data_IF_505222137147
#
_entry.id   IF_505222137147
#
_cell.length_a   1.000
_cell.length_b   1.000
_cell.length_c   1.000
_cell.angle_alpha   90.00
_cell.angle_beta   90.00
_cell.angle_gamma   90.00
#
_symmetry.space_group_name_H-M   'P 1'
#
loop_
_entity.id
_entity.type
_entity.pdbx_description
1 polymer ?
#
# COMPACT_ATOMS: atom_id res chain seq x y z
N UNK A 1 23.47 12.23 -18.08
CA UNK A 1 24.22 11.21 -18.97
C UNK A 1 23.58 9.71 -18.93
N UNK A 2 23.88 9.32 -20.22
CA UNK A 2 23.18 8.21 -20.50
C UNK A 2 24.15 6.88 -19.82
N UNK A 3 23.40 6.10 -18.80
CA UNK A 3 24.27 5.07 -18.29
C UNK A 3 25.04 3.62 -19.68
N UNK A 4 26.04 3.73 -18.64
CA UNK A 4 27.06 3.04 -19.76
C UNK A 4 26.78 1.54 -18.77
N UNK A 5 26.61 1.23 -17.84
CA UNK A 5 26.76 -0.03 -17.15
C UNK A 5 25.78 0.04 -16.09
N UNK A 6 25.01 -1.16 -15.94
CA UNK A 6 23.97 -1.87 -15.56
C UNK A 6 24.05 -1.04 -13.90
N UNK A 7 24.68 -1.46 -13.11
CA UNK A 7 25.39 -0.61 -11.70
C UNK A 7 24.90 1.18 -11.81
N UNK A 8 25.45 1.21 -13.00
CA UNK A 8 24.99 3.22 -13.14
C UNK A 8 23.78 3.57 -13.60
N UNK A 9 22.93 2.61 -14.46
CA UNK A 9 21.56 2.55 -14.26
C UNK A 9 20.66 2.84 -13.40
N UNK A 10 20.80 1.62 -12.50
CA UNK A 10 20.58 1.01 -11.25
C UNK A 10 20.77 2.97 -10.35
N UNK A 11 22.19 3.45 -10.04
CA UNK A 11 22.01 4.18 -9.63
C UNK A 11 21.04 5.61 -9.99
N UNK A 12 21.44 5.94 -11.11
CA UNK A 12 20.77 6.81 -12.03
C UNK A 12 19.29 7.13 -11.99
N UNK A 13 18.37 6.14 -11.76
CA UNK A 13 16.80 5.83 -11.64
C UNK A 13 17.08 6.01 -9.78
N UNK A 14 17.70 5.20 -8.87
CA UNK A 14 17.41 5.28 -7.29
C UNK A 14 17.54 7.05 -7.23
N UNK A 15 18.68 7.53 -7.89
CA UNK A 15 18.74 9.21 -7.55
C UNK A 15 17.72 10.03 -7.87
N UNK A 16 17.57 9.52 -9.11
CA UNK A 16 15.66 10.30 -9.67
C UNK A 16 14.92 10.85 -8.89
N UNK A 17 14.79 9.25 -8.13
CA UNK A 17 13.53 8.79 -7.30
C UNK A 17 13.59 9.89 -6.01
N UNK A 18 14.94 9.77 -5.01
CA UNK A 18 15.50 10.40 -4.46
C UNK A 18 15.10 11.97 -4.39
N UNK A 19 15.55 12.45 -5.45
CA UNK A 19 15.44 14.15 -5.93
C UNK A 19 13.87 14.39 -5.71
N UNK A 20 13.11 13.32 -6.61
CA UNK A 20 11.60 13.72 -6.75
C UNK A 20 10.79 14.06 -5.24
N UNK A 21 11.49 12.75 -4.86
CA UNK A 21 11.00 12.78 -2.88
C UNK A 21 11.39 13.63 -2.62
N UNK A 22 12.44 14.47 -2.32
CA UNK A 22 12.96 16.08 -1.80
C UNK A 22 12.14 17.20 -2.43
N UNK A 23 11.83 17.14 -4.17
CA UNK A 23 11.25 18.17 -4.69
C UNK A 23 9.47 18.23 -4.27
N UNK A 24 8.84 17.13 -4.24
CA UNK A 24 7.46 17.31 -4.05
C UNK A 24 7.25 17.02 -2.48
N UNK A 25 8.43 17.25 -1.54
CA UNK A 25 8.32 16.65 -0.01
C UNK A 25 7.57 15.20 0.75
N UNK A 26 7.53 14.45 -0.47
CA UNK A 26 6.96 13.34 0.00
C UNK A 26 6.94 12.50 1.53
N UNK A 27 8.36 12.54 1.81
CA UNK A 27 8.59 12.26 2.52
C UNK A 27 8.13 12.80 4.12
N UNK A 28 8.16 13.83 3.96
CA UNK A 28 7.70 14.88 5.32
C UNK A 28 6.05 14.59 5.26
N UNK A 29 5.28 14.20 4.42
CA UNK A 29 3.92 14.06 3.92
C UNK A 29 3.54 12.39 4.89
N UNK A 30 4.49 12.01 4.23
CA UNK A 30 4.07 10.43 4.87
C UNK A 30 4.30 9.84 5.73
N UNK A 31 5.34 10.72 6.42
CA UNK A 31 5.95 10.81 7.96
C UNK A 31 4.62 11.08 9.23
N UNK A 32 3.95 12.23 8.49
CA UNK A 32 3.17 12.97 9.38
C UNK A 32 1.47 12.13 9.16
N UNK A 33 1.46 11.78 8.18
CA UNK A 33 -0.39 11.12 8.02
C UNK A 33 -0.34 9.92 7.53
N UNK A 34 1.02 8.96 7.94
CA UNK A 34 1.06 7.33 7.29
C UNK A 34 0.89 6.70 6.08
N UNK A 35 0.88 5.82 5.89
CA UNK A 35 0.49 5.45 4.25
C UNK A 35 1.63 5.18 3.39
N UNK A 36 1.42 4.78 2.15
CA UNK A 36 1.97 4.55 1.22
C UNK A 36 2.70 6.43 0.29
N UNK A 37 3.21 5.85 -0.74
CA UNK A 37 3.55 6.61 -1.45
C UNK A 37 2.83 6.97 -2.18
N UNK A 38 1.77 8.31 -2.56
CA UNK A 38 0.64 8.60 -3.51
C UNK A 38 1.55 8.78 -4.85
N UNK A 39 1.34 7.63 -6.07
CA UNK A 39 2.09 7.56 -6.98
C UNK A 39 1.36 8.97 -7.67
N UNK A 40 -0.02 8.31 -8.15
CA UNK A 40 -1.13 9.25 -8.49
C UNK A 40 -0.97 10.92 -8.31
N UNK A 41 -1.17 10.95 -7.29
CA UNK A 41 -0.95 12.29 -6.64
C UNK A 41 0.65 13.13 -7.15
N UNK A 42 1.62 12.14 -6.90
CA UNK A 42 2.71 12.50 -7.75
C UNK A 42 3.19 12.88 -8.84
N UNK A 43 2.18 12.22 -9.54
CA UNK A 43 2.47 12.52 -11.57
C UNK A 43 1.26 13.58 -11.50
N UNK A 44 -0.03 13.80 -10.83
CA UNK A 44 -1.08 15.10 -10.78
C UNK A 44 -0.10 16.13 -10.26
N UNK A 45 0.55 16.42 -9.32
CA UNK A 45 1.22 17.21 -8.97
C UNK A 45 2.26 17.53 -9.78
N UNK A 46 2.89 17.11 -10.77
CA UNK A 46 3.54 17.53 -11.88
C UNK A 46 2.97 18.02 -13.30
N UNK A 47 1.77 18.25 -13.09
CA UNK A 47 1.30 18.29 -14.33
C UNK A 47 1.23 17.02 -15.32
N UNK A 48 1.43 16.23 -15.48
CA UNK A 48 1.78 15.50 -16.18
C UNK A 48 0.81 14.31 -16.58
N UNK A 49 0.18 14.73 -17.88
CA UNK A 49 -1.37 14.32 -17.94
C UNK A 49 -0.67 12.28 -17.54
N UNK A 50 -2.05 12.06 -17.30
CA UNK A 50 -2.19 10.51 -16.75
C UNK A 50 -3.67 9.97 -16.94
N UNK A 51 -3.45 9.02 -18.07
CA UNK A 51 -4.68 8.12 -18.93
C UNK A 51 -5.07 6.55 -17.92
N UNK A 52 -5.85 6.54 -17.79
CA UNK A 52 -5.96 4.97 -17.40
C UNK A 52 -7.75 4.31 -18.30
N UNK A 53 -6.76 3.31 -18.79
CA UNK A 53 -7.44 2.87 -19.91
C UNK A 53 -7.35 1.32 -20.01
N UNK A 54 -8.58 0.25 -20.46
CA UNK A 54 -8.11 -1.16 -20.52
C UNK A 54 -7.24 -1.13 -22.10
N UNK A 55 -5.75 -1.52 -21.66
CA UNK A 55 -4.83 -2.06 -22.47
C UNK A 55 -4.90 -3.60 -22.73
N UNK A 56 -4.83 -3.87 -23.70
CA UNK A 56 -4.44 -5.33 -24.54
C UNK A 56 -3.18 -5.72 -24.45
N UNK A 57 -1.99 -6.87 -24.01
CA UNK A 57 -1.06 -7.05 -23.94
C UNK A 57 -0.17 -6.13 -23.68
N UNK A 58 -0.48 -4.43 -23.11
CA UNK A 58 0.14 -3.61 -22.25
C UNK A 58 -0.15 -3.34 -20.80
N UNK A 59 0.92 -3.27 -20.14
CA UNK A 59 0.68 -2.81 -18.92
C UNK A 59 0.61 -1.37 -18.78
N UNK A 60 1.31 -0.33 -19.45
CA UNK A 60 1.85 1.22 -19.54
C UNK A 60 2.23 1.95 -20.87
N UNK A 61 2.47 2.80 -20.99
CA UNK A 61 3.80 3.55 -21.92
C UNK A 61 3.24 5.14 -21.75
N UNK A 62 4.93 4.95 -21.86
CA UNK A 62 4.94 6.71 -21.50
C UNK A 62 5.62 7.03 -23.23
N UNK A 63 4.47 8.03 -23.44
CA UNK A 63 5.28 8.90 -24.46
C UNK A 63 5.50 11.00 -24.64
N UNK A 64 6.70 10.97 -24.96
CA UNK A 64 7.12 12.43 -24.84
C UNK A 64 6.56 13.39 -26.26
N UNK A 65 6.13 13.05 -27.23
CA UNK A 65 5.88 13.55 -28.61
C UNK A 65 4.14 13.34 -29.03
N UNK A 66 3.53 14.78 -28.77
CA UNK A 66 3.77 16.35 -29.10
C UNK A 66 4.02 16.47 -27.77
N UNK A 67 3.48 15.65 -26.93
CA UNK A 67 3.79 16.17 -25.04
C UNK A 67 4.07 15.03 -24.46
N UNK A 68 4.64 15.28 -23.56
CA UNK A 68 4.84 14.02 -22.16
C UNK A 68 3.64 13.67 -21.33
N UNK A 69 3.22 12.15 -21.47
CA UNK A 69 1.86 11.88 -20.79
C UNK A 69 2.22 10.51 -20.74
N UNK A 70 1.83 9.64 -19.25
CA UNK A 70 1.29 9.01 -19.18
C UNK A 70 0.16 7.57 -19.32
N UNK A 71 0.32 6.08 -20.29
CA UNK A 71 -0.83 5.82 -19.86
C UNK A 71 -0.52 4.61 -19.20
N UNK A 72 -1.89 4.25 -18.22
CA UNK A 72 -1.98 2.90 -17.78
C UNK A 72 -2.78 1.99 -17.49
N UNK A 73 -2.46 0.35 -17.81
CA UNK A 73 -4.06 -0.44 -18.25
C UNK A 73 -4.69 -0.65 -16.47
N UNK A 74 -6.28 -0.44 -17.09
CA UNK A 74 -6.93 -1.10 -15.51
C UNK A 74 -7.44 -1.92 -15.62
N UNK A 75 -6.94 -3.32 -16.38
CA UNK A 75 -7.12 -4.21 -16.18
C UNK A 75 -5.98 -5.54 -15.39
N UNK A 76 -5.29 -4.59 -14.25
CA UNK A 76 -4.72 -5.31 -13.28
C UNK A 76 -4.96 -5.05 -12.30
N UNK A 77 -4.22 -5.49 -10.76
CA UNK A 77 -4.97 -5.25 -9.47
C UNK A 77 -3.84 -3.66 -9.02
N UNK A 78 -4.43 -3.03 -8.23
CA UNK A 78 -3.97 -1.35 -7.37
C UNK A 78 -2.31 -1.59 -7.65
N UNK A 79 -1.56 -2.42 -7.02
CA UNK A 79 -0.35 -2.83 -7.05
C UNK A 79 0.49 -2.12 -7.76
N UNK A 80 -0.33 -3.67 -9.41
CA UNK A 80 0.57 -3.11 -10.67
C UNK A 80 0.52 -1.96 -11.00
N UNK A 81 -0.62 -1.42 -11.02
CA UNK A 81 -0.82 0.02 -11.69
C UNK A 81 -0.24 1.05 -11.18
N UNK A 82 0.58 0.80 -9.53
CA UNK A 82 0.79 1.79 -9.03
C UNK A 82 2.43 1.49 -9.35
N UNK A 83 3.05 0.14 -9.76
CA UNK A 83 4.51 -0.22 -10.19
C UNK A 83 4.41 0.23 -11.57
N UNK A 84 3.61 0.25 -12.82
CA UNK A 84 3.60 0.61 -13.88
C UNK A 84 3.27 2.28 -14.22
N UNK A 85 2.51 3.40 -13.24
CA UNK A 85 2.63 4.40 -13.37
C UNK A 85 4.08 5.21 -12.75
N UNK A 86 4.49 4.52 -11.81
CA UNK A 86 5.60 4.52 -10.91
C UNK A 86 6.92 4.47 -12.08
N UNK A 87 7.00 3.58 -13.09
CA UNK A 87 7.81 2.96 -13.62
C UNK A 87 7.73 4.11 -15.10
N UNK A 88 7.09 4.53 -15.63
CA UNK A 88 6.83 5.21 -16.54
C UNK A 88 6.78 6.88 -16.11
N UNK A 89 6.50 7.09 -14.64
CA UNK A 89 6.70 8.16 -14.57
C UNK A 89 8.67 8.48 -13.95
N UNK A 90 9.40 7.53 -14.09
CA UNK A 90 10.48 7.18 -13.83
C UNK A 90 11.55 7.91 -15.59
N UNK A 91 10.55 6.92 -16.63
CA UNK A 91 10.78 7.71 -18.02
C UNK A 91 10.53 9.22 -18.05
N UNK A 92 9.57 9.56 -17.51
CA UNK A 92 9.73 11.00 -17.74
C UNK A 92 10.54 11.83 -16.62
N UNK A 93 10.99 11.34 -15.46
CA UNK A 93 12.10 12.16 -14.91
C UNK A 93 13.80 12.09 -15.09
N UNK A 94 13.21 11.32 -15.88
CA UNK A 94 15.06 10.97 -16.18
C UNK A 94 15.37 11.27 -17.81
N UNK A 95 14.12 12.18 -18.40
CA UNK A 95 14.04 12.38 -19.66
C UNK A 95 14.66 11.58 -20.70
N UNK A 96 13.85 10.06 -20.51
CA UNK A 96 13.81 8.89 -21.75
C UNK A 96 13.37 9.48 -22.66
N UNK A 97 13.50 8.22 -23.92
CA UNK A 97 12.48 8.66 -25.28
C UNK A 97 11.18 7.20 -25.14
N UNK A 98 10.11 7.70 -26.05
CA UNK A 98 8.96 6.98 -25.60
C UNK A 98 9.72 5.25 -25.44
N UNK A 99 8.40 4.57 -24.53
CA UNK A 99 8.26 3.17 -24.07
C UNK A 99 6.92 2.74 -24.20
N UNK A 100 7.06 1.17 -24.57
CA UNK A 100 6.13 0.26 -24.52
C UNK A 100 6.05 -0.92 -23.76
N UNK A 101 5.47 -0.63 -22.59
CA UNK A 101 5.93 -1.57 -21.57
C UNK A 101 4.93 -3.07 -21.73
N UNK A 102 5.44 -3.79 -22.38
CA UNK A 102 4.53 -5.05 -22.50
C UNK A 102 5.06 -6.35 -21.14
N UNK A 103 3.99 -7.10 -21.12
CA UNK A 103 3.75 -7.81 -19.80
C UNK A 103 5.12 -8.72 -19.22
N UNK A 104 6.10 -8.90 -20.03
CA UNK A 104 7.38 -9.14 -19.53
C UNK A 104 8.30 -8.39 -18.37
N UNK A 105 7.42 -7.62 -17.95
CA UNK A 105 8.24 -6.73 -16.65
C UNK A 105 7.97 -7.40 -15.41
N UNK A 106 6.86 -8.07 -15.16
CA UNK A 106 6.58 -8.93 -14.16
C UNK A 106 7.31 -9.95 -14.02
N UNK A 107 8.37 -10.41 -15.05
CA UNK A 107 9.24 -11.50 -14.61
C UNK A 107 10.79 -10.98 -15.16
N UNK A 108 10.98 -9.75 -15.00
CA UNK A 108 12.42 -8.91 -15.22
C UNK A 108 13.14 -9.18 -13.59
N UNK A 109 13.03 -10.23 -12.86
CA UNK A 109 14.42 -10.52 -12.33
C UNK A 109 15.73 -10.87 -13.18
N UNK A 110 16.67 -10.52 -12.76
CA UNK A 110 17.40 -10.90 -14.23
C UNK A 110 18.06 -12.46 -13.99
N UNK A 111 17.09 -13.01 -14.71
CA UNK A 111 16.98 -14.48 -15.02
C UNK A 111 17.84 -14.28 -16.80
N UNK A 112 19.27 -15.11 -16.52
CA UNK A 112 19.77 -14.35 -18.27
C UNK A 112 19.23 -15.27 -19.05
N UNK A 113 19.17 -14.24 -20.46
CA UNK A 113 18.60 -14.91 -21.66
C UNK A 113 18.05 -14.29 -22.48
N UNK A 114 17.84 -12.88 -22.00
CA UNK A 114 17.11 -11.74 -23.53
C UNK A 114 17.79 -10.79 -23.56
N UNK A 115 17.58 -10.17 -24.65
CA UNK A 115 18.76 -9.12 -25.20
C UNK A 115 18.45 -8.22 -23.77
N UNK A 116 19.78 -7.57 -23.83
CA UNK A 116 20.40 -6.54 -22.90
C UNK A 116 19.53 -5.42 -22.64
N UNK A 117 18.43 -5.31 -21.55
CA UNK A 117 17.81 -4.03 -21.79
C UNK A 117 18.68 -2.80 -22.09
N UNK A 118 17.31 -1.98 -22.43
CA UNK A 118 17.81 -0.75 -22.66
C UNK A 118 18.25 0.29 -21.25
N UNK A 119 19.10 0.72 -21.27
CA UNK A 119 19.83 1.02 -19.52
C UNK A 119 18.66 1.93 -19.27
N UNK A 120 17.88 2.49 -20.19
CA UNK A 120 16.56 3.76 -19.44
C UNK A 120 15.53 2.50 -18.99
N UNK A 121 15.15 1.57 -18.90
CA UNK A 121 14.31 0.28 -18.52
C UNK A 121 14.71 0.17 -17.27
N UNK A 122 16.25 -0.41 -17.57
CA UNK A 122 16.94 -0.48 -15.57
C UNK A 122 17.05 0.54 -14.90
N UNK A 123 16.69 1.84 -15.15
CA UNK A 123 16.41 2.97 -14.73
C UNK A 123 15.18 3.66 -14.19
N UNK A 124 14.07 3.54 -15.48
CA UNK A 124 12.29 3.06 -14.87
C UNK A 124 12.77 2.60 -13.86
N UNK A 125 12.90 1.09 -13.91
CA UNK A 125 12.67 0.13 -12.70
C UNK A 125 13.21 0.33 -11.51
N UNK A 126 14.63 1.33 -11.61
CA UNK A 126 15.52 1.31 -10.23
C UNK A 126 14.43 2.61 -9.70
N UNK A 127 14.17 3.58 -10.61
CA UNK A 127 13.09 4.56 -9.72
C UNK A 127 12.22 4.08 -9.54
N UNK A 128 11.01 3.63 -10.37
CA UNK A 128 9.69 2.79 -9.64
C UNK A 128 9.98 1.86 -8.16
N UNK A 129 10.76 1.04 -7.96
CA UNK A 129 11.61 0.31 -6.66
C UNK A 129 11.45 1.28 -5.73
N UNK A 130 12.65 2.32 -5.89
CA UNK A 130 13.13 3.06 -4.98
C UNK A 130 11.79 4.63 -4.66
N UNK A 131 10.87 4.79 -5.41
CA UNK A 131 10.29 5.98 -5.47
C UNK A 131 9.10 5.42 -4.47
N UNK A 132 8.35 3.88 -4.57
CA UNK A 132 7.09 3.53 -4.08
C UNK A 132 8.22 2.92 -2.59
N UNK A 133 8.84 2.29 -2.43
CA UNK A 133 9.94 1.35 -0.80
C UNK A 133 10.79 2.36 -1.06
N UNK A 134 11.41 3.23 -0.58
CA UNK A 134 12.52 3.61 -0.13
C UNK A 134 12.68 3.14 1.03
N UNK A 135 14.15 3.03 1.50
CA UNK A 135 14.25 2.43 2.43
C UNK A 135 13.96 3.28 3.73
N UNK A 136 13.69 4.51 3.79
CA UNK A 136 13.04 5.16 4.99
C UNK A 136 11.17 4.52 5.19
N UNK A 137 10.74 4.56 4.75
CA UNK A 137 9.35 4.25 4.72
C UNK A 137 9.86 3.10 5.24
N UNK A 138 10.45 1.95 5.00
CA UNK A 138 9.85 1.04 5.80
C UNK A 138 10.26 0.84 6.96
N UNK A 139 11.15 2.00 7.91
CA UNK A 139 11.50 2.20 8.94
C UNK A 139 10.43 2.66 9.56
N UNK A 140 9.87 4.00 8.72
CA UNK A 140 8.34 4.77 9.40
C UNK A 140 7.44 3.79 9.78
N UNK A 141 7.41 2.71 8.62
CA UNK A 141 6.04 1.63 9.00
C UNK A 141 6.42 0.76 10.42
N UNK A 142 7.70 -0.04 10.37
CA UNK A 142 8.37 -0.71 11.47
C UNK A 142 8.09 0.42 12.71
N UNK A 143 8.44 1.69 12.58
CA UNK A 143 8.14 2.56 14.24
C UNK A 143 7.05 2.46 14.97
N UNK A 144 6.33 2.85 13.56
CA UNK A 144 4.77 3.15 14.02
C UNK A 144 4.38 1.80 14.34
N UNK A 145 4.43 0.29 13.64
CA UNK A 145 3.86 -0.62 13.80
C UNK A 145 4.58 -1.35 15.27
N UNK A 146 5.81 -0.50 15.63
CA UNK A 146 6.76 -1.44 16.61
C UNK A 146 7.24 -2.67 16.51
N UNK A 147 7.44 -3.03 15.05
CA UNK A 147 8.28 -4.02 14.36
C UNK A 147 9.56 -3.33 14.66
N UNK A 148 10.51 -4.09 14.73
CA UNK A 148 11.94 -4.56 14.70
C UNK A 148 12.40 -5.65 13.71
N UNK A 149 13.81 -5.41 13.20
CA UNK A 149 14.54 -6.21 12.19
C UNK A 149 14.07 -7.48 12.19
N UNK A 150 13.68 -8.46 13.42
CA UNK A 150 13.23 -9.33 13.76
C UNK A 150 11.82 -9.68 13.20
N UNK A 151 11.30 -8.76 12.76
CA UNK A 151 9.42 -8.86 12.30
C UNK A 151 10.16 -8.82 10.84
N UNK A 152 10.91 -8.28 10.07
CA UNK A 152 11.38 -8.70 8.19
C UNK A 152 11.02 -9.65 7.69
N UNK A 153 11.88 -10.51 8.82
CA UNK A 153 11.70 -12.05 8.16
C UNK A 153 9.92 -13.10 8.64
N UNK A 154 9.23 -12.55 8.79
CA UNK A 154 7.72 -13.13 9.18
C UNK A 154 7.18 -12.91 8.24
N UNK A 155 6.34 -14.33 7.84
CA UNK A 155 5.34 -13.53 6.32
C UNK A 155 4.14 -12.93 6.46
N UNK A 156 3.27 -12.92 7.78
CA UNK A 156 2.38 -12.49 8.04
C UNK A 156 2.78 -10.68 8.92
N UNK A 157 3.98 -10.23 9.13
CA UNK A 157 4.20 -8.82 9.04
C UNK A 157 4.95 -8.19 7.50
N UNK A 158 5.38 -9.21 6.90
CA UNK A 158 5.85 -8.24 5.87
C UNK A 158 4.39 -8.27 4.60
N UNK A 159 3.83 -9.28 4.66
CA UNK A 159 2.35 -9.14 3.99
C UNK A 159 1.51 -7.89 4.45
N UNK A 160 1.76 -7.59 5.59
CA UNK A 160 0.89 -6.64 6.28
C UNK A 160 2.15 -4.75 5.60
N UNK A 161 2.65 -5.08 5.76
CA UNK A 161 3.87 -4.08 5.38
C UNK A 161 3.59 -3.73 3.79
N UNK A 162 3.65 -4.98 3.00
CA UNK A 162 3.47 -4.46 1.68
C UNK A 162 2.19 -4.01 1.05
N UNK A 163 1.02 -4.56 1.65
CA UNK A 163 -0.32 -3.30 2.12
C UNK A 163 0.08 -1.98 2.03
N UNK A 164 0.66 -1.57 3.16
CA UNK A 164 1.12 -0.15 3.76
C UNK A 164 2.13 0.43 2.70
N UNK A 165 3.31 -0.32 1.98
CA UNK A 165 4.16 0.00 0.94
C UNK A 165 3.07 0.71 -0.29
N UNK A 166 1.95 -0.47 -0.62
CA UNK A 166 1.03 0.01 -1.61
C UNK A 166 1.77 -1.27 -2.58
N UNK A 167 2.51 -2.13 -2.41
CA UNK A 167 3.68 -3.28 -3.21
C UNK A 167 2.83 -4.39 -3.04
N UNK A 168 3.61 -5.12 -4.13
CA UNK A 168 3.12 -6.72 -3.87
C UNK A 168 3.87 -6.94 -3.11
N UNK A 169 3.65 -8.30 -2.14
CA UNK A 169 4.24 -9.21 -1.27
C UNK A 169 5.56 -9.78 -2.11
N UNK A 170 5.90 -9.90 -3.36
CA UNK A 170 6.90 -11.08 -3.60
C UNK A 170 7.90 -9.30 -3.93
N UNK A 171 7.71 -8.36 -4.26
CA UNK A 171 8.16 -6.76 -4.70
C UNK A 171 8.84 -6.66 -3.18
N UNK A 172 8.05 -6.60 -2.12
CA UNK A 172 8.64 -6.16 -0.98
C UNK A 172 9.11 -6.61 -0.81
N UNK A 173 9.07 -8.30 -0.64
CA UNK A 173 10.31 -9.43 -0.15
C UNK A 173 11.38 -8.98 -0.89
N UNK A 174 11.52 -8.60 -2.16
CA UNK A 174 12.99 -8.68 -2.90
C UNK A 174 13.56 -7.16 -2.76
N UNK A 175 12.69 -6.00 -2.10
CA UNK A 175 13.17 -5.03 -1.70
C UNK A 175 14.02 -4.89 -0.80
N UNK A 176 13.67 -5.82 0.32
CA UNK A 176 14.06 -5.49 2.00
C UNK A 176 15.21 -5.99 1.78
N UNK A 177 15.46 -7.52 0.73
CA UNK A 177 16.99 -7.68 0.37
C UNK A 177 18.05 -7.02 -0.29
N UNK A 178 16.82 -5.81 -1.11
CA UNK A 178 17.92 -5.25 -1.38
C UNK A 178 18.82 -3.61 -0.80
N UNK A 179 17.86 -3.84 0.00
CA UNK A 179 17.72 -3.02 1.48
C UNK A 179 18.67 -3.30 2.31
N UNK A 180 19.22 -4.50 1.85
CA UNK A 180 19.50 -5.27 3.03
C UNK A 180 19.52 -5.67 4.43
N UNK A 181 18.00 -5.29 4.35
CA UNK A 181 17.02 -5.43 5.63
C UNK A 181 17.14 -6.86 6.01
N UNK A 182 16.90 -7.91 4.97
CA UNK A 182 16.74 -9.57 5.06
C UNK A 182 18.22 -9.93 4.28
N UNK A 183 18.09 -11.18 4.20
CA UNK A 183 19.25 -12.17 3.31
C UNK A 183 18.30 -12.42 2.12
N UNK A 184 18.97 -13.02 1.00
CA UNK A 184 18.27 -13.83 -0.06
C UNK A 184 17.45 -15.11 0.45
N UNK A 185 18.35 -16.16 1.54
CA UNK A 185 17.51 -16.98 2.27
C UNK A 185 16.25 -16.91 2.41
N UNK A 186 16.04 -15.07 3.72
CA UNK A 186 14.80 -15.26 3.70
C UNK A 186 13.95 -14.64 3.09
N UNK A 187 14.48 -14.70 1.79
CA UNK A 187 13.11 -14.08 0.75
C UNK A 187 12.64 -15.26 0.40
N UNK A 188 13.12 -16.14 0.09
CA UNK A 188 13.30 -17.68 -0.06
C UNK A 188 11.81 -17.95 0.80
N UNK A 189 12.58 -18.30 1.71
CA UNK A 189 11.92 -18.76 2.89
C UNK A 189 10.28 -17.37 3.09
N UNK A 190 10.34 -16.28 2.50
CA UNK A 190 8.93 -15.91 3.07
C UNK A 190 8.31 -16.16 1.59
N UNK A 191 8.88 -16.57 0.35
CA UNK A 191 8.09 -17.00 -0.60
C UNK A 191 7.31 -17.96 -1.12
N UNK A 192 7.54 -18.86 0.09
CA UNK A 192 6.83 -20.47 0.35
C UNK A 192 5.32 -20.41 1.08
N UNK A 193 5.15 -19.39 1.77
CA UNK A 193 4.22 -19.02 2.19
C UNK A 193 3.43 -17.78 1.40
N UNK A 194 2.13 -18.09 1.38
CA UNK A 194 1.36 -17.54 -0.44
C UNK A 194 0.48 -16.55 0.23
N UNK A 195 0.53 -15.61 -0.42
CA UNK A 195 -0.77 -14.50 0.49
C UNK A 195 -2.14 -14.58 0.56
N UNK A 196 -2.58 -15.65 -0.14
CA UNK A 196 -4.01 -16.27 0.03
C UNK A 196 -3.80 -17.02 1.46
N UNK A 197 -2.77 -17.82 1.81
CA UNK A 197 -2.94 -18.48 3.13
C UNK A 197 -2.89 -17.13 4.48
N UNK A 198 -2.03 -16.24 4.67
CA UNK A 198 -1.71 -14.84 5.12
C UNK A 198 -3.38 -14.24 5.40
N UNK A 199 -4.12 -14.27 4.37
CA UNK A 199 -5.42 -13.46 4.07
C UNK A 199 -6.14 -14.73 4.69
N UNK A 200 -6.55 -16.01 4.55
CA UNK A 200 -6.80 -16.84 5.13
C UNK A 200 -7.36 -17.20 6.54
N UNK A 201 -5.77 -16.91 7.21
CA UNK A 201 -5.50 -16.80 8.79
C UNK A 201 -5.97 -15.51 9.07
N UNK A 202 -5.96 -14.58 8.70
CA UNK A 202 -6.26 -12.93 9.12
C UNK A 202 -7.72 -13.13 9.15
N UNK A 203 -8.68 -13.66 8.54
CA UNK A 203 -10.00 -14.15 8.50
C UNK A 203 -10.86 -14.92 9.06
N UNK A 204 -9.94 -15.59 9.83
CA UNK A 204 -11.20 -16.82 10.23
C UNK A 204 -11.28 -16.12 11.69
N UNK A 205 -12.77 -17.26 11.82
CA UNK A 205 -13.38 -18.27 10.95
C UNK A 205 -14.01 -17.72 9.63
N UNK A 206 -14.27 -16.17 9.11
CA UNK A 206 -14.82 -15.36 7.69
C UNK A 206 -14.33 -16.48 7.00
N UNK A 207 -14.68 -16.63 5.44
CA UNK A 207 -14.25 -16.86 4.68
C UNK A 207 -15.64 -16.01 3.26
N UNK A 208 -14.03 -15.32 2.63
CA UNK A 208 -15.06 -14.51 1.44
C UNK A 208 -15.39 -15.49 0.13
N UNK A 209 -16.00 -14.77 -0.71
CA UNK A 209 -16.46 -15.51 -1.84
C UNK A 209 -14.79 -15.70 -2.88
N UNK A 210 -13.63 -14.39 -2.78
CA UNK A 210 -12.73 -14.79 -3.18
C UNK A 210 -11.70 -14.46 -2.71
N UNK A 211 -10.36 -14.29 -2.35
CA UNK A 211 -9.38 -13.89 -1.95
C UNK A 211 -8.61 -13.01 -3.02
N UNK A 212 -9.31 -12.18 -3.92
CA UNK A 212 -8.73 -11.08 -4.81
C UNK A 212 -8.70 -9.97 -3.76
N UNK A 213 -9.56 -9.47 -3.18
CA UNK A 213 -8.88 -8.59 -2.39
C UNK A 213 -8.17 -8.44 -1.13
N UNK A 214 -7.25 -7.53 -0.65
CA UNK A 214 -6.58 -7.28 0.27
C UNK A 214 -7.04 -7.44 1.73
N UNK A 215 -6.82 -8.05 2.58
CA UNK A 215 -6.70 -8.21 4.07
C UNK A 215 -5.85 -7.51 4.95
N UNK A 216 -6.50 -6.41 5.00
CA UNK A 216 -5.83 -5.41 5.95
C UNK A 216 -5.76 -5.47 7.75
N UNK A 217 -4.79 -6.29 8.62
CA UNK A 217 -4.90 -5.71 9.62
C UNK A 217 -4.68 -4.59 10.50
N UNK A 218 -5.67 -4.04 10.89
CA UNK A 218 -5.89 -2.69 11.67
C UNK A 218 -5.70 -3.00 12.91
N UNK A 219 -4.81 -1.95 13.66
CA UNK A 219 -4.88 -1.63 15.73
C UNK A 219 -4.75 -0.18 15.49
N UNK A 220 -4.59 0.01 16.84
CA UNK A 220 -4.89 1.51 17.30
C UNK A 220 -3.52 1.92 16.79
N UNK A 221 -2.40 1.48 16.29
CA UNK A 221 -1.18 1.92 15.83
C UNK A 221 -1.17 2.49 14.22
N UNK A 222 -2.71 2.10 13.91
CA UNK A 222 -3.10 2.54 12.65
C UNK A 222 -3.98 4.18 12.83
N UNK A 223 -3.93 4.69 13.71
CA UNK A 223 -4.49 5.93 13.90
C UNK A 223 -4.05 7.09 13.06
N UNK A 224 -4.55 7.95 13.12
CA UNK A 224 -4.30 8.89 11.73
C UNK A 224 -3.47 8.52 10.61
N UNK A 225 -3.83 7.09 10.04
CA UNK A 225 -3.58 6.84 9.15
C UNK A 225 -4.11 7.07 7.80
N UNK A 226 -3.61 6.89 6.60
CA UNK A 226 -4.32 7.32 5.28
C UNK A 226 -3.85 5.45 4.57
N UNK A 227 -5.53 5.34 3.96
CA UNK A 227 -5.03 3.68 3.83
C UNK A 227 -6.02 4.19 2.31
N UNK A 228 -4.95 3.88 1.03
CA UNK A 228 -5.60 3.73 -0.36
C UNK A 228 -5.24 2.29 -0.59
N UNK A 229 -6.87 1.93 -0.69
CA UNK A 229 -7.10 0.73 -0.56
C UNK A 229 -8.10 0.26 -1.92
N UNK A 230 -8.52 -1.16 -2.02
CA UNK A 230 -9.43 -1.25 -2.86
C UNK A 230 -10.93 -1.67 -2.33
N UNK A 231 -11.89 -1.74 -3.24
CA UNK A 231 -13.69 -2.01 -2.43
C UNK A 231 -13.41 -3.53 -2.41
N UNK A 232 -12.50 -4.29 -3.00
CA UNK A 232 -12.60 -5.67 -2.38
C UNK A 232 -12.13 -6.17 -1.16
N UNK A 233 -11.54 -5.03 -0.88
CA UNK A 233 -10.38 -5.58 -0.11
C UNK A 233 -11.03 -5.43 1.85
N UNK A 234 -10.74 -6.49 2.75
CA UNK A 234 -11.37 -6.42 4.08
C UNK A 234 -10.68 -6.24 5.08
N UNK A 235 -11.40 -5.52 6.17
CA UNK A 235 -10.45 -5.13 7.11
C UNK A 235 -10.81 -5.71 8.52
N UNK A 236 -9.59 -6.73 9.39
CA UNK A 236 -9.61 -6.66 10.27
C UNK A 236 -8.99 -6.08 11.19
N UNK A 237 -10.02 -5.33 12.37
CA UNK A 237 -9.69 -4.72 13.33
C UNK A 237 -8.60 -5.56 14.75
N UNK A 238 -8.17 -5.17 15.42
CA UNK A 238 -7.64 -5.97 16.74
C UNK A 238 -7.38 -4.94 17.29
N UNK A 239 -8.54 -4.90 18.21
CA UNK A 239 -8.53 -3.52 18.90
C UNK A 239 -7.88 -4.14 20.20
N UNK A 240 -7.63 -3.51 21.79
CA UNK A 240 -7.66 -3.28 22.69
C UNK A 240 -8.66 -2.82 23.39
N UNK A 241 -9.24 -3.45 24.28
CA UNK A 241 -10.73 -3.02 24.99
C UNK A 241 -10.72 -3.10 26.27
N UNK A 242 -10.42 -1.94 27.23
CA UNK A 242 -10.60 -2.13 28.52
C UNK A 242 -11.89 -2.12 29.06
N UNK A 243 -12.67 -3.26 29.01
CA UNK A 243 -13.74 -3.46 29.32
C UNK A 243 -14.08 -4.03 30.50
N UNK A 244 -13.10 -4.19 31.45
CA UNK A 244 -13.11 -4.28 32.89
C UNK A 244 -13.13 -2.91 33.71
N UNK A 245 -12.97 -1.82 32.69
CA UNK A 245 -13.11 0.05 33.43
C UNK A 245 -14.46 0.08 32.67
N UNK A 246 -15.32 -0.36 31.82
CA UNK A 246 -16.26 -0.24 31.38
C UNK A 246 -16.21 0.42 30.16
N UNK A 247 -15.22 0.10 29.39
CA UNK A 247 -14.73 1.50 28.13
C UNK A 247 -14.91 0.18 27.27
N UNK A 248 -15.66 0.35 26.23
CA UNK A 248 -15.89 -0.45 24.79
C UNK A 248 -15.84 0.25 23.82
N UNK A 249 -15.55 -0.25 22.41
CA UNK A 249 -15.65 0.10 21.14
C UNK A 249 -17.01 0.60 20.41
N UNK A 250 -17.19 1.27 19.96
CA UNK A 250 -18.25 1.81 19.36
C UNK A 250 -18.21 1.64 17.63
N UNK A 251 -18.25 0.01 17.48
CA UNK A 251 -18.61 -0.80 16.39
C UNK A 251 -19.81 0.03 15.42
N UNK A 252 -20.73 0.38 16.12
CA UNK A 252 -22.22 0.89 14.88
C UNK A 252 -21.37 2.12 14.38
N UNK A 253 -20.49 3.15 14.86
CA UNK A 253 -19.58 3.87 13.99
C UNK A 253 -18.93 3.56 12.57
N UNK A 254 -18.46 2.03 12.84
CA UNK A 254 -18.12 1.62 11.82
C UNK A 254 -19.56 1.11 10.90
N UNK A 255 -20.65 0.72 10.99
CA UNK A 255 -21.39 0.35 10.35
C UNK A 255 -22.37 1.72 9.98
N UNK A 256 -22.32 2.57 10.75
CA UNK A 256 -22.81 4.07 9.85
C UNK A 256 -22.25 4.65 8.92
N UNK A 257 -20.86 4.52 9.17
CA UNK A 257 -19.64 4.02 7.60
C UNK A 257 -20.43 3.74 6.85
N UNK A 258 -21.32 2.85 6.58
CA UNK A 258 -21.65 1.69 5.53
C UNK A 258 -20.56 0.21 5.55
N UNK A 259 -19.90 -0.07 6.17
CA UNK A 259 -18.91 -0.97 6.38
C UNK A 259 -19.82 -2.19 6.43
N UNK A 260 -20.18 -3.88 6.49
CA UNK A 260 -20.82 -4.72 6.35
C UNK A 260 -19.67 -5.60 8.16
N UNK A 261 -20.53 -5.73 9.04
CA UNK A 261 -19.16 -6.23 10.31
C UNK A 261 -20.14 -7.83 9.94
N UNK A 262 -18.64 -8.77 9.48
CA UNK A 262 -19.06 -10.02 8.88
C UNK A 262 -18.48 -11.18 10.10
N UNK A 263 -17.64 -10.73 11.49
CA UNK A 263 -17.17 -10.99 12.22
C UNK A 263 -17.39 -9.67 13.66
N UNK A 264 -17.17 -10.31 14.76
CA UNK A 264 -17.25 -9.74 16.02
C UNK A 264 -16.76 -10.25 17.24
N UNK A 265 -15.52 -10.63 17.29
CA UNK A 265 -15.16 -11.49 18.83
C UNK A 265 -14.87 -10.75 19.94
N UNK A 266 -14.68 -11.41 20.92
CA UNK A 266 -13.91 -10.66 22.11
C UNK A 266 -12.99 -11.96 22.47
N UNK A 267 -11.99 -11.92 22.27
CA UNK A 267 -10.77 -12.92 22.74
C UNK A 267 -11.01 -13.24 24.43
N UNK A 268 -10.96 -14.38 24.97
CA UNK A 268 -11.04 -14.54 26.54
C UNK A 268 -9.42 -13.88 27.24
N UNK A 269 -10.20 -13.72 28.07
CA UNK A 269 -8.59 -13.40 28.68
C UNK A 269 -8.20 -14.90 29.08
N UNK A 270 -6.83 -14.85 29.82
CA UNK A 270 -6.08 -16.02 30.53
C UNK A 270 -6.61 -16.37 31.45
N UNK A 271 -7.01 -17.82 32.29
CA UNK A 271 -8.36 -18.36 33.47
C UNK A 271 -7.90 -17.52 34.81
N UNK A 272 -6.57 -16.83 34.96
CA UNK A 272 -6.43 -16.10 35.86
C UNK A 272 -6.14 -15.24 36.19
N UNK A 273 -6.51 -14.22 34.72
CA UNK A 273 -6.57 -12.78 35.15
C UNK A 273 -7.56 -12.11 35.58
N UNK A 274 -8.07 -10.78 36.22
CA UNK A 274 -9.17 -10.69 36.81
C UNK A 274 -8.38 -9.00 36.20
N UNK A 275 -9.91 -8.23 35.61
CA UNK A 275 -9.12 -6.78 35.26
C UNK A 275 -8.53 -6.65 33.96
N UNK A 276 -7.56 -7.76 33.32
CA UNK A 276 -7.25 -7.43 32.28
C UNK A 276 -8.29 -7.08 31.18
N UNK A 277 -6.77 -6.43 29.82
CA UNK A 277 -7.91 -5.86 28.66
C UNK A 277 -7.52 -6.98 27.88
N UNK A 278 -9.19 -7.17 26.94
CA UNK A 278 -8.97 -8.31 26.14
C UNK A 278 -9.43 -7.49 24.75
N UNK A 279 -9.19 -8.27 23.76
CA UNK A 279 -9.38 -8.27 22.32
C UNK A 279 -10.01 -8.08 21.98
N UNK A 280 -10.82 -7.00 21.24
CA UNK A 280 -11.96 -7.18 20.20
C UNK A 280 -11.09 -7.12 18.77
N UNK A 281 -12.05 -8.19 17.95
CA UNK A 281 -11.59 -9.08 16.87
C UNK A 281 -12.57 -8.53 15.93
N UNK A 282 -12.74 -7.34 14.92
CA UNK A 282 -13.80 -6.98 14.15
C UNK A 282 -13.36 -7.36 12.95
N UNK A 283 -14.06 -7.95 12.10
CA UNK A 283 -13.99 -8.11 10.39
C UNK A 283 -14.83 -7.38 9.70
N UNK A 284 -15.08 -6.71 9.28
CA UNK A 284 -14.96 -5.76 8.33
C UNK A 284 -15.27 -5.57 6.65
N UNK A 285 -16.06 -5.61 5.73
CA UNK A 285 -16.20 -5.07 4.28
C UNK A 285 -16.29 -4.08 4.26
N UNK A 286 -16.09 -3.12 3.17
CA UNK A 286 -16.44 -1.73 2.96
C UNK A 286 -17.93 -1.95 1.83
N UNK A 287 -18.66 -0.85 1.85
CA UNK A 287 -19.32 -0.39 0.85
C UNK A 287 -18.19 -0.10 -0.19
N UNK A 288 -18.61 -0.39 -1.66
CA UNK A 288 -18.03 -0.29 -2.93
C UNK A 288 -17.45 0.93 -3.71
N UNK A 289 -17.82 2.09 -2.89
CA UNK A 289 -16.98 3.30 -3.46
C UNK A 289 -16.18 4.30 -2.12
N UNK A 290 -16.06 3.40 -0.98
CA UNK A 290 -15.84 4.20 0.62
C UNK A 290 -15.04 5.26 -0.09
N UNK A 291 -15.11 6.16 0.34
CA UNK A 291 -14.65 7.20 0.72
C UNK A 291 -14.30 8.42 1.97
N UNK A 292 -13.83 8.35 2.72
CA UNK A 292 -14.06 9.22 3.89
C UNK A 292 -12.92 9.11 5.30
N UNK A 293 -13.27 9.41 6.48
CA UNK A 293 -12.41 9.58 8.09
C UNK A 293 -13.62 8.25 8.34
N UNK A 294 -12.56 7.06 8.93
CA UNK A 294 -13.77 6.65 9.94
C UNK A 294 -12.87 6.49 10.78
N UNK A 295 -13.73 6.41 12.00
CA UNK A 295 -13.75 7.01 13.31
C UNK A 295 -14.12 6.00 13.94
N UNK A 296 -13.51 5.52 15.11
CA UNK A 296 -14.16 4.76 16.26
C UNK A 296 -13.61 5.24 17.57
N UNK A 297 -14.59 5.15 18.68
CA UNK A 297 -14.49 5.30 20.26
C UNK A 297 -14.17 4.62 20.69
N UNK A 298 -13.53 4.34 21.95
CA UNK A 298 -13.34 3.85 23.10
C UNK A 298 -14.01 4.51 24.28
N UNK A 299 -15.52 4.44 24.87
CA UNK A 299 -16.20 5.11 25.87
C UNK A 299 -17.34 4.18 26.97
N UNK A 300 -17.55 4.83 27.17
CA UNK A 300 -18.41 4.38 28.32
C UNK A 300 -19.95 4.54 27.76
N UNK A 301 -20.77 3.39 27.67
CA UNK A 301 -22.09 4.17 27.22
C UNK A 301 -22.73 4.70 28.00
N UNK A 302 -22.56 4.76 29.37
CA UNK A 302 -23.06 5.76 30.31
C UNK A 302 -22.69 7.21 30.72
N UNK A 303 -21.64 7.54 29.63
CA UNK A 303 -20.71 8.76 29.77
C UNK A 303 -19.99 8.61 29.04
N UNK A 304 -21.01 9.17 27.37
CA UNK A 304 -20.42 8.77 26.20
C UNK A 304 -19.63 10.16 25.87
N UNK A 305 -19.55 10.71 26.25
CA UNK A 305 -18.08 12.54 26.77
C UNK A 305 -16.81 11.83 26.73
N UNK A 306 -17.00 10.96 27.75
CA UNK A 306 -15.63 10.94 28.32
C UNK A 306 -15.00 9.85 27.47
N UNK A 307 -14.44 10.05 26.64
CA UNK A 307 -14.04 9.41 25.36
C UNK A 307 -12.41 8.59 25.96
N UNK A 308 -12.37 7.52 26.18
CA UNK A 308 -10.67 6.96 26.56
C UNK A 308 -9.54 6.93 25.36
N UNK A 309 -10.06 6.45 24.41
CA UNK A 309 -9.33 6.19 22.96
C UNK A 309 -9.90 6.36 21.94
N UNK A 310 -9.52 6.61 20.44
CA UNK A 310 -10.20 6.73 19.48
C UNK A 310 -8.92 5.90 18.35
N UNK A 311 -9.61 5.50 17.39
CA UNK A 311 -9.02 4.93 16.06
C UNK A 311 -9.49 5.66 14.95
N UNK A 312 -9.00 6.49 14.17
CA UNK A 312 -9.47 7.28 13.24
C UNK A 312 -7.80 7.47 11.72
N UNK A 313 -9.08 6.99 10.80
CA UNK A 313 -8.18 6.06 9.93
C UNK A 313 -8.75 6.88 8.37
N UNK A 314 -8.38 7.39 7.41
CA UNK A 314 -8.60 8.00 6.55
C UNK A 314 -8.14 7.10 5.41
N UNK A 315 -9.23 6.49 4.82
CA UNK A 315 -9.94 5.54 3.66
C UNK A 315 -10.19 6.34 2.26
N UNK A 316 -9.51 5.71 1.35
CA UNK A 316 -9.95 5.88 -0.11
C UNK A 316 -9.91 4.42 -0.98
N UNK A 317 -11.28 3.65 -0.69
CA UNK A 317 -11.48 2.22 -1.33
C UNK A 317 -11.74 2.42 -2.57
N UNK A 318 -11.71 3.30 -3.46
CA UNK A 318 -12.36 3.85 -5.00
C UNK A 318 -11.27 2.74 -5.85
N UNK A 319 -10.50 1.50 -5.40
CA UNK A 319 -9.61 0.69 -6.08
C UNK A 319 -10.18 -0.32 -6.30
N UNK A 320 -9.10 -1.20 -7.26
CA UNK A 320 -8.44 -0.09 -8.40
C UNK A 320 -8.70 0.56 -9.38
N UNK A 321 -7.68 1.12 -9.88
CA UNK A 321 -8.09 2.69 -10.64
C UNK A 321 -9.13 2.37 -11.84
N UNK A 322 -9.84 2.71 -12.43
CA UNK A 322 -11.44 2.75 -13.69
C UNK A 322 -10.34 3.32 -14.60
N UNK A 323 -11.38 2.86 -15.29
CA UNK A 323 -11.30 3.93 -16.82
C UNK A 323 -11.40 5.57 -16.78
N UNK A 324 -10.41 6.16 -17.05
CA UNK A 324 -10.51 7.86 -17.18
C UNK A 324 -9.28 8.33 -16.27
N UNK A 325 -9.76 9.09 -14.85
CA UNK A 325 -9.19 10.16 -14.11
C UNK A 325 -8.59 9.07 -13.24
N UNK A 326 -7.85 9.13 -12.48
CA UNK A 326 -6.83 8.88 -11.26
C UNK A 326 -7.67 9.14 -10.40
N UNK A 327 -7.72 8.68 -9.40
CA UNK A 327 -7.92 8.94 -7.52
C UNK A 327 -7.86 10.37 -7.28
N UNK A 328 -6.21 10.73 -7.32
CA UNK A 328 -5.95 11.47 -6.96
C UNK A 328 -6.31 12.87 -7.69
N UNK A 329 -6.69 13.10 -9.03
CA UNK A 329 -7.57 13.71 -10.24
C UNK A 329 -9.07 13.77 -10.00
N UNK A 330 -9.20 13.43 -9.86
CA UNK A 330 -10.48 13.09 -9.01
C UNK A 330 -10.89 13.88 -8.08
N UNK A 331 -9.85 13.59 -6.97
CA UNK A 331 -9.62 14.39 -5.77
C UNK A 331 -9.62 15.93 -5.66
N UNK A 332 -8.40 16.76 -6.78
CA UNK A 332 -7.76 17.75 -6.91
C UNK A 332 -9.67 18.63 -7.79
N UNK A 333 -9.88 17.98 -8.25
CA UNK A 333 -11.32 18.59 -9.40
C UNK A 333 -11.82 18.86 -8.18
N UNK A 334 -12.80 17.54 -7.58
CA UNK A 334 -13.64 18.57 -6.26
C UNK A 334 -13.30 18.73 -5.11
N UNK A 335 -11.98 18.72 -4.87
CA UNK A 335 -11.60 20.35 -4.06
C UNK A 335 -11.19 21.70 -4.29
N UNK A 336 -11.28 21.37 -5.69
CA UNK A 336 -11.65 23.01 -6.38
C UNK A 336 -12.59 23.45 -7.07
N UNK A 337 -14.00 22.87 -6.43
CA UNK A 337 -15.30 22.76 -7.16
C UNK A 337 -15.85 23.13 -5.96
#
# INVERSE_FOLDING_TARGET
MVATTYAGAVRAGTQAAARLHRDLGIRSRVEAHGGNVDVFGSIGALDLPLLLRPLQGLLGAYLNDPAPGILVTTQRAMSIQRFTAAHELGHFSLGHEPSLDDEGILRRMPMAGERAPKFQEVEADAFAVEFMMPRWLFFAHASRQGWTARDFVRPDRVYQLSLRLGASYAATCYTLARHRLITSGHVDALLETKPRELKAELLDPYRPDDYRGDVWLLTERDAGTRIDGSRNDIFVLRLKEHSGGGYLWDIDQLKDSGFAIVGDELSEPPEDSVGDNVLRRVTAAPPDDFRGLIELAEFRPWDPDALLTKLDVEMDLTGPEEEGLSRAERRSLLEAA
#
